data_IF_643442501165
#
_entry.id   IF_643442501165
#
_cell.length_a   1.000
_cell.length_b   1.000
_cell.length_c   1.000
_cell.angle_alpha   90.00
_cell.angle_beta   90.00
_cell.angle_gamma   90.00
#
_symmetry.space_group_name_H-M   'P 1'
#
loop_
_entity.id
_entity.type
_entity.pdbx_description
1 polymer ?
#
# COMPACT_ATOMS: atom_id res chain seq x y z
N UNK A 1 23.76 -14.71 -17.90
CA UNK A 1 23.01 -14.19 -17.37
C UNK A 1 22.98 -15.21 -15.86
N UNK A 2 23.34 -14.36 -14.41
CA UNK A 2 24.08 -14.96 -13.06
C UNK A 2 22.73 -14.31 -12.55
N UNK A 3 22.02 -15.32 -12.22
CA UNK A 3 20.63 -15.34 -10.97
C UNK A 3 21.21 -14.61 -9.97
N UNK A 4 21.24 -13.63 -9.04
CA UNK A 4 21.96 -13.09 -7.79
C UNK A 4 20.30 -13.75 -6.83
N UNK A 5 20.57 -14.26 -6.34
CA UNK A 5 19.43 -14.51 -4.33
C UNK A 5 19.81 -13.62 -4.12
N UNK A 6 18.70 -13.09 -3.72
CA UNK A 6 18.52 -12.07 -2.35
C UNK A 6 18.53 -13.21 -1.08
N UNK A 7 19.27 -13.08 0.46
CA UNK A 7 19.55 -13.84 1.17
C UNK A 7 18.77 -13.19 2.47
N UNK A 8 17.69 -13.57 2.60
CA UNK A 8 16.64 -12.62 3.56
C UNK A 8 17.49 -13.24 5.11
N UNK A 9 18.28 -12.63 5.73
CA UNK A 9 18.58 -12.88 7.22
C UNK A 9 17.23 -12.74 7.95
N UNK A 10 16.88 -13.11 8.85
CA UNK A 10 16.01 -13.91 9.43
C UNK A 10 16.61 -13.56 10.97
N UNK A 11 16.10 -12.65 11.82
CA UNK A 11 16.57 -12.06 13.13
C UNK A 11 15.81 -13.53 14.12
N UNK A 12 16.89 -14.41 14.45
CA UNK A 12 16.95 -15.46 15.40
C UNK A 12 15.94 -14.86 16.50
N UNK A 13 15.01 -15.31 16.61
CA UNK A 13 14.20 -14.94 18.13
C UNK A 13 14.48 -16.04 19.30
N UNK A 14 15.65 -14.99 19.97
CA UNK A 14 16.44 -15.81 21.19
C UNK A 14 15.30 -16.32 22.08
N UNK A 15 14.48 -17.21 21.94
CA UNK A 15 13.34 -17.74 23.04
C UNK A 15 13.81 -17.73 24.52
N UNK A 16 12.96 -16.90 24.81
CA UNK A 16 13.24 -17.12 26.82
C UNK A 16 12.85 -18.54 27.50
N UNK A 17 14.43 -19.38 27.48
CA UNK A 17 14.58 -20.45 27.90
C UNK A 17 15.42 -20.36 29.67
N UNK A 18 14.88 -19.27 30.14
CA UNK A 18 15.86 -19.01 31.22
C UNK A 18 14.62 -19.39 32.72
N UNK A 19 14.23 -19.83 32.32
CA UNK A 19 13.01 -20.09 34.21
C UNK A 19 12.32 -21.40 34.30
N UNK A 20 13.38 -22.53 34.43
CA UNK A 20 12.80 -23.41 35.40
C UNK A 20 13.91 -24.53 35.38
N UNK A 21 14.42 -24.47 36.99
CA UNK A 21 15.17 -25.83 37.87
C UNK A 21 16.19 -24.98 38.54
N UNK A 22 16.00 -24.98 39.79
CA UNK A 22 16.22 -25.48 40.61
C UNK A 22 15.91 -25.33 42.31
N UNK A 23 14.85 -25.82 42.29
CA UNK A 23 14.44 -26.29 43.60
C UNK A 23 15.72 -27.34 44.60
N UNK A 24 16.79 -27.01 44.97
CA UNK A 24 17.44 -27.59 45.63
C UNK A 24 17.22 -27.64 48.08
N UNK A 25 16.13 -27.55 47.88
CA UNK A 25 15.83 -28.23 49.53
C UNK A 25 17.05 -29.07 50.15
N UNK A 26 17.90 -28.87 50.16
CA UNK A 26 19.19 -30.06 50.62
C UNK A 26 18.49 -30.05 52.28
N UNK A 27 17.82 -30.89 53.18
CA UNK A 27 18.10 -31.13 54.53
C UNK A 27 18.68 -32.06 54.63
N UNK A 28 20.27 -31.21 55.70
CA UNK A 28 21.05 -32.01 56.28
C UNK A 28 21.30 -31.68 57.63
N UNK A 29 20.69 -32.33 58.25
CA UNK A 29 20.42 -32.32 60.20
C UNK A 29 22.13 -32.88 60.51
N UNK A 30 23.03 -31.80 61.22
CA UNK A 30 23.61 -32.14 62.21
C UNK A 30 24.78 -31.36 63.47
N UNK A 31 24.65 -31.37 64.40
CA UNK A 31 25.76 -31.29 65.01
C UNK A 31 25.89 -29.26 65.98
N UNK A 32 25.74 -28.93 66.60
CA UNK A 32 26.48 -27.44 66.72
C UNK A 32 25.81 -26.90 68.23
N UNK A 33 26.25 -26.95 69.71
CA UNK A 33 26.22 -26.88 70.59
C UNK A 33 25.97 -25.02 71.18
N UNK A 34 24.95 -24.71 71.56
CA UNK A 34 24.67 -23.64 73.06
C UNK A 34 24.65 -21.95 71.93
N UNK A 35 23.79 -21.16 72.82
CA UNK A 35 22.99 -21.44 74.07
C UNK A 35 21.62 -20.96 74.02
N UNK A 36 20.85 -21.19 74.97
CA UNK A 36 19.09 -20.39 75.58
C UNK A 36 19.26 -19.20 75.01
N UNK A 37 18.26 -18.83 74.03
CA UNK A 37 17.77 -17.29 73.76
C UNK A 37 16.23 -17.22 73.68
N UNK A 38 16.03 -16.31 74.80
CA UNK A 38 14.73 -16.38 75.10
C UNK A 38 13.72 -16.61 73.63
N UNK A 39 12.56 -17.02 73.04
CA UNK A 39 11.82 -17.26 72.26
C UNK A 39 10.67 -16.21 71.99
N UNK A 40 10.79 -15.23 72.56
CA UNK A 40 9.32 -14.09 72.11
C UNK A 40 9.39 -13.26 71.08
N UNK A 41 11.05 -13.08 69.95
CA UNK A 41 10.81 -12.36 68.94
C UNK A 41 10.36 -12.70 67.55
N UNK A 42 10.68 -14.05 67.59
CA UNK A 42 10.15 -14.65 65.93
C UNK A 42 9.11 -15.13 65.77
N UNK A 43 7.68 -14.01 66.11
CA UNK A 43 6.54 -14.23 65.53
C UNK A 43 6.27 -13.01 65.03
N UNK A 44 6.60 -12.59 64.09
CA UNK A 44 6.94 -11.20 63.42
C UNK A 44 6.56 -11.46 61.99
N UNK A 45 7.04 -12.23 61.19
CA UNK A 45 7.41 -12.65 60.07
C UNK A 45 6.61 -14.02 59.57
N UNK A 46 5.08 -13.83 59.67
CA UNK A 46 4.35 -14.31 58.68
C UNK A 46 4.68 -13.88 57.08
N UNK A 47 4.98 -14.65 56.81
CA UNK A 47 5.16 -14.33 55.04
C UNK A 47 3.35 -14.24 54.94
N UNK A 48 2.77 -12.87 54.51
CA UNK A 48 1.97 -12.06 53.53
C UNK A 48 2.39 -12.90 52.58
N UNK A 49 1.08 -13.82 52.18
CA UNK A 49 1.26 -14.63 50.92
C UNK A 49 0.39 -13.09 50.23
N UNK A 50 0.92 -12.80 49.32
CA UNK A 50 0.35 -11.38 48.63
C UNK A 50 -0.69 -12.79 47.73
N UNK A 51 -2.08 -12.70 47.74
CA UNK A 51 -2.82 -13.52 47.21
C UNK A 51 -2.81 -12.14 45.94
N UNK A 52 -2.30 -12.92 44.94
CA UNK A 52 -2.40 -12.21 43.59
C UNK A 52 -3.93 -12.83 43.34
N UNK A 53 -4.67 -12.01 43.62
CA UNK A 53 -5.90 -12.09 43.23
C UNK A 53 -5.78 -12.46 42.01
N UNK A 54 -6.12 -13.74 41.80
CA UNK A 54 -5.69 -14.75 40.30
C UNK A 54 -6.42 -13.77 39.09
N UNK A 55 -6.10 -14.10 38.39
CA UNK A 55 -6.76 -13.22 37.28
C UNK A 55 -7.74 -14.25 36.82
N UNK A 56 -8.88 -13.74 37.36
CA UNK A 56 -10.58 -14.38 36.53
C UNK A 56 -10.17 -14.42 35.31
N UNK A 57 -10.61 -15.76 35.21
CA UNK A 57 -11.38 -16.17 33.75
C UNK A 57 -11.86 -15.36 33.09
N UNK A 58 -12.82 -14.56 33.78
CA UNK A 58 -13.41 -13.59 33.56
C UNK A 58 -12.52 -12.44 33.21
N UNK A 59 -11.22 -12.15 33.30
CA UNK A 59 -10.94 -10.66 33.03
C UNK A 59 -9.96 -11.25 31.59
N UNK A 60 -9.71 -12.45 31.52
CA UNK A 60 -9.34 -13.12 30.56
C UNK A 60 -10.07 -13.14 29.47
N UNK A 61 -11.41 -13.26 29.31
CA UNK A 61 -12.63 -13.15 28.34
C UNK A 61 -12.92 -11.91 28.19
N UNK A 62 -13.04 -10.99 29.34
CA UNK A 62 -12.87 -9.50 28.67
C UNK A 62 -11.89 -8.77 27.66
N UNK A 63 -10.48 -9.22 28.34
CA UNK A 63 -9.58 -8.54 27.55
C UNK A 63 -9.62 -9.76 26.14
N UNK A 64 -10.18 -10.46 26.19
CA UNK A 64 -9.97 -11.42 24.64
C UNK A 64 -11.08 -10.77 23.48
N UNK A 65 -12.08 -10.18 24.41
CA UNK A 65 -13.53 -9.74 23.54
C UNK A 65 -13.07 -8.40 23.05
N UNK A 66 -12.07 -7.56 23.86
CA UNK A 66 -11.31 -6.41 23.52
C UNK A 66 -10.61 -6.32 22.85
N UNK A 67 -9.68 -7.51 22.29
CA UNK A 67 -8.79 -7.24 21.08
C UNK A 67 -9.75 -8.10 19.90
N UNK A 68 -10.56 -8.71 20.47
CA UNK A 68 -11.61 -9.14 19.15
C UNK A 68 -11.97 -7.71 18.67
N UNK A 69 -12.73 -6.93 19.19
CA UNK A 69 -12.92 -5.54 18.37
C UNK A 69 -12.26 -4.71 18.60
N UNK A 70 -10.86 -4.80 18.67
CA UNK A 70 -9.36 -3.68 18.37
C UNK A 70 -9.36 -4.47 16.82
N UNK A 71 -9.51 -6.03 16.59
CA UNK A 71 -8.69 -6.03 15.25
C UNK A 71 -9.78 -5.76 14.12
N UNK A 72 -11.20 -6.27 15.05
CA UNK A 72 -12.13 -6.36 14.06
C UNK A 72 -12.26 -4.42 13.19
N UNK A 73 -12.10 -3.68 13.82
CA UNK A 73 -11.73 -2.30 14.01
C UNK A 73 -10.81 -1.35 13.30
N UNK A 74 -9.81 -2.34 13.29
CA UNK A 74 -8.18 -2.08 12.43
C UNK A 74 -8.61 -2.54 10.96
N UNK A 75 -8.89 -3.76 11.16
CA UNK A 75 -9.35 -3.77 9.90
C UNK A 75 -10.27 -3.23 8.97
N UNK A 76 -11.34 -2.59 9.70
CA UNK A 76 -12.14 -1.89 9.07
C UNK A 76 -11.74 -0.52 8.56
N UNK A 77 -10.44 -0.10 9.98
CA UNK A 77 -9.89 1.48 9.06
C UNK A 77 -9.14 1.28 8.57
N UNK A 78 -8.48 -0.07 8.07
CA UNK A 78 -7.46 -0.40 6.83
C UNK A 78 -8.18 -0.44 5.18
N UNK A 79 -9.54 -1.05 5.80
CA UNK A 79 -10.58 -1.13 4.05
C UNK A 79 -10.69 0.45 3.97
N UNK A 80 -10.79 0.96 4.75
CA UNK A 80 -11.47 2.26 4.63
C UNK A 80 -10.17 3.30 3.87
N UNK A 81 -9.39 3.38 4.35
CA UNK A 81 -8.33 3.47 3.91
C UNK A 81 -7.55 3.13 2.69
N UNK A 82 -7.88 2.01 2.27
CA UNK A 82 -7.68 1.41 0.88
C UNK A 82 -8.50 1.62 -0.08
N UNK A 83 -9.88 1.88 0.58
CA UNK A 83 -11.14 1.96 -0.47
C UNK A 83 -10.86 4.03 -0.73
N UNK A 84 -10.50 4.83 -0.37
CA UNK A 84 -10.08 5.86 -0.35
C UNK A 84 -8.86 6.33 -1.41
N UNK A 85 -7.47 5.12 -1.13
CA UNK A 85 -6.71 5.11 -2.09
C UNK A 85 -6.91 5.27 -3.72
N UNK A 86 -8.03 3.74 -3.73
CA UNK A 86 -8.55 3.88 -5.00
C UNK A 86 -9.32 4.82 -5.22
N UNK A 87 -10.30 5.47 -5.06
CA UNK A 87 -11.07 6.75 -5.26
C UNK A 87 -9.75 8.00 -5.69
N UNK A 88 -8.98 8.17 -5.05
CA UNK A 88 -7.46 9.00 -5.05
C UNK A 88 -7.20 8.51 -6.78
N UNK A 89 -6.57 7.13 -6.70
CA UNK A 89 -6.45 6.93 -8.18
C UNK A 89 -7.11 6.90 -9.44
N UNK A 90 -8.04 6.99 -8.75
CA UNK A 90 -9.71 6.84 -10.10
C UNK A 90 -9.38 8.53 -9.97
N UNK A 91 -9.61 9.36 -9.28
CA UNK A 91 -9.30 10.85 -9.76
C UNK A 91 -8.28 11.18 -10.02
N UNK A 92 -7.23 10.83 -10.22
CA UNK A 92 -6.04 11.84 -11.01
C UNK A 92 -5.75 10.59 -12.49
N UNK A 93 -6.44 9.62 -12.61
CA UNK A 93 -6.94 8.79 -13.80
C UNK A 93 -7.68 10.30 -14.46
N UNK A 94 -8.63 10.51 -14.18
CA UNK A 94 -9.76 11.40 -14.65
C UNK A 94 -9.31 12.50 -15.32
N UNK A 95 -8.18 13.50 -14.20
CA UNK A 95 -7.14 14.61 -14.36
C UNK A 95 -6.26 14.13 -15.37
N UNK A 96 -5.96 12.90 -15.88
CA UNK A 96 -4.69 12.73 -16.78
C UNK A 96 -5.90 13.11 -17.88
N UNK A 97 -7.10 12.48 -18.21
CA UNK A 97 -7.66 11.83 -18.98
C UNK A 97 -8.01 13.58 -19.26
N UNK A 98 -8.30 14.45 -19.06
CA UNK A 98 -9.26 16.27 -19.04
C UNK A 98 -7.71 16.49 -19.57
N UNK A 99 -6.41 16.19 -18.72
CA UNK A 99 -5.67 17.14 -19.35
C UNK A 99 -4.96 16.51 -20.75
N UNK A 100 -5.02 15.31 -20.83
CA UNK A 100 -4.97 15.23 -22.51
C UNK A 100 -5.93 15.51 -23.82
N UNK A 101 -6.88 15.49 -23.02
CA UNK A 101 -8.00 16.27 -24.10
C UNK A 101 -7.97 17.65 -24.36
N UNK A 102 -7.69 18.18 -23.42
CA UNK A 102 -7.20 19.54 -23.55
C UNK A 102 -5.77 19.61 -24.50
N UNK A 103 -5.09 18.70 -24.80
CA UNK A 103 -3.66 18.95 -25.03
C UNK A 103 -4.20 18.72 -27.19
N UNK A 104 -5.38 17.76 -26.82
CA UNK A 104 -5.87 17.18 -28.30
C UNK A 104 -6.86 18.27 -28.33
N UNK A 105 -7.33 19.32 -27.85
CA UNK A 105 -8.26 20.54 -28.57
C UNK A 105 -7.20 21.45 -28.71
N UNK A 106 -5.98 21.48 -27.88
CA UNK A 106 -5.36 22.43 -28.68
C UNK A 106 -3.93 22.00 -29.53
N UNK A 107 -4.35 20.64 -29.94
CA UNK A 107 -3.24 20.59 -31.13
C UNK A 107 -4.96 20.97 -32.23
N UNK A 108 -5.94 20.40 -32.25
CA UNK A 108 -7.49 20.97 -33.21
C UNK A 108 -7.22 22.39 -33.69
N UNK A 109 -7.09 23.18 -32.66
CA UNK A 109 -7.20 24.72 -32.63
C UNK A 109 -5.71 25.04 -33.52
N UNK A 110 -4.99 24.46 -33.09
CA UNK A 110 -3.52 25.11 -34.16
C UNK A 110 -4.33 24.86 -35.54
N UNK A 111 -4.57 23.19 -35.58
CA UNK A 111 -4.58 23.30 -37.18
C UNK A 111 -5.73 24.10 -38.19
N UNK A 112 -6.75 23.91 -37.38
CA UNK A 112 -7.96 25.04 -37.81
C UNK A 112 -7.62 26.20 -38.14
N UNK A 113 -6.37 26.91 -36.86
CA UNK A 113 -5.77 28.21 -36.97
C UNK A 113 -5.18 28.18 -38.43
N UNK A 114 -4.09 27.06 -38.39
CA UNK A 114 -3.40 27.04 -39.45
C UNK A 114 -4.12 26.79 -40.68
N UNK A 115 -4.98 26.25 -41.00
CA UNK A 115 -6.02 26.18 -42.21
C UNK A 115 -6.35 27.61 -42.44
N UNK A 116 -7.16 28.29 -41.62
CA UNK A 116 -7.45 29.69 -41.57
C UNK A 116 -6.62 30.78 -42.52
N UNK A 117 -5.37 30.41 -41.45
CA UNK A 117 -4.15 31.31 -42.18
C UNK A 117 -3.65 30.63 -43.39
N UNK A 118 -4.04 29.66 -43.82
CA UNK A 118 -3.53 29.54 -45.36
C UNK A 118 -4.67 29.48 -45.90
N UNK A 119 -5.69 29.65 -46.05
CA UNK A 119 -7.11 30.09 -46.75
C UNK A 119 -6.98 31.20 -46.99
N UNK A 120 -6.46 32.62 -45.72
CA UNK A 120 -6.70 33.70 -45.95
C UNK A 120 -5.48 34.11 -47.12
N UNK A 121 -4.49 33.55 -46.78
CA UNK A 121 -3.43 33.56 -47.80
C UNK A 121 -3.87 33.43 -49.04
N UNK A 122 -4.29 32.21 -49.25
CA UNK A 122 -4.24 31.65 -50.42
C UNK A 122 -5.85 32.76 -51.64
N UNK A 123 -6.74 33.35 -50.93
CA UNK A 123 -7.58 33.78 -51.28
C UNK A 123 -7.07 35.70 -51.26
N UNK A 124 -6.64 36.03 -50.19
CA UNK A 124 -6.51 37.27 -50.32
C UNK A 124 -5.32 37.57 -51.10
N UNK A 125 -4.00 37.09 -51.19
CA UNK A 125 -2.78 37.37 -51.29
C UNK A 125 -2.58 36.51 -52.77
N UNK A 126 -3.28 35.29 -53.26
CA UNK A 126 -2.54 34.92 -54.26
C UNK A 126 -4.60 35.34 -55.15
N UNK A 127 -5.23 35.40 -54.41
CA UNK A 127 -6.73 35.74 -55.69
C UNK A 127 -7.13 34.47 -55.95
N UNK A 128 -6.82 33.08 -55.27
CA UNK A 128 -6.95 31.63 -55.80
C UNK A 128 -9.08 31.47 -54.99
N UNK A 129 -9.70 31.27 -55.70
CA UNK A 129 -10.81 31.19 -55.58
C UNK A 129 -11.20 29.38 -55.59
N UNK A 130 -12.17 29.11 -54.44
CA UNK A 130 -12.36 27.43 -54.24
C UNK A 130 -13.03 26.91 -55.77
N UNK A 131 -12.22 26.42 -56.24
CA UNK A 131 -12.29 25.61 -57.60
C UNK A 131 -13.57 24.74 -56.96
N UNK A 132 -14.60 24.94 -57.88
CA UNK A 132 -15.95 23.93 -57.62
C UNK A 132 -16.19 22.33 -58.35
N UNK A 133 -15.19 22.26 -58.72
CA UNK A 133 -14.58 21.29 -59.38
C UNK A 133 -13.06 20.73 -59.16
N UNK A 134 -13.13 19.84 -58.58
CA UNK A 134 -11.50 19.64 -58.50
C UNK A 134 -10.97 19.37 -59.98
N UNK A 135 -9.68 19.61 -60.08
CA UNK A 135 -9.27 19.52 -61.11
C UNK A 135 -8.50 18.17 -61.04
N UNK A 136 -8.90 17.22 -62.52
CA UNK A 136 -8.63 16.33 -63.05
C UNK A 136 -7.39 16.21 -62.45
N UNK A 137 -6.69 14.72 -61.51
CA UNK A 137 -5.53 14.42 -61.04
C UNK A 137 -4.80 14.75 -62.70
N UNK A 138 -3.64 15.38 -62.64
CA UNK A 138 -2.47 15.41 -63.86
C UNK A 138 -1.88 13.55 -63.42
N UNK A 139 -2.94 12.58 -64.46
CA UNK A 139 -2.33 11.26 -64.23
C UNK A 139 -0.42 11.69 -64.54
N UNK A 140 0.13 11.80 -63.98
CA UNK A 140 1.88 11.82 -64.39
C UNK A 140 2.27 10.47 -64.84
N UNK A 141 2.16 10.33 -66.22
CA UNK A 141 2.45 9.33 -67.35
C UNK A 141 1.69 7.99 -67.53
N UNK A 142 1.25 8.20 -69.03
CA UNK A 142 0.93 7.34 -69.83
C UNK A 142 0.73 6.11 -69.54
N UNK A 143 -0.30 5.81 -68.60
CA UNK A 143 -0.86 4.41 -68.94
C UNK A 143 -2.66 4.66 -69.16
N UNK A 144 -2.50 4.68 -69.94
CA UNK A 144 -4.05 4.09 -70.74
C UNK A 144 -4.18 2.78 -69.84
N UNK A 145 -5.89 2.94 -69.12
CA UNK A 145 -6.75 1.55 -68.83
C UNK A 145 -6.90 1.00 -70.44
N UNK A 146 -6.34 0.33 -70.54
CA UNK A 146 -6.85 -0.84 -71.23
C UNK A 146 -8.51 -1.11 -71.18
N UNK A 147 -9.39 -0.34 -71.74
CA UNK A 147 -10.60 -0.95 -71.33
C UNK A 147 -10.82 -2.51 -71.28
N UNK A 148 -10.82 -3.20 -70.60
CA UNK A 148 -10.78 -4.96 -70.85
C UNK A 148 -12.67 -4.91 -70.56
N UNK A 149 -13.30 -5.06 -72.08
CA UNK A 149 -14.73 -5.05 -72.10
C UNK A 149 -14.50 -6.99 -72.94
N UNK A 150 -14.92 -7.96 -71.87
CA UNK A 150 -15.53 -8.79 -72.15
C UNK A 150 -15.89 -9.48 -70.88
#
# INVERSE_FOLDING_TARGET
>A
MRTKYVEIQEPAAQGFAAAKRFTRKRMDTAGGMSPDVPFDYVQAAAPRRRRVKGLTTFNIVVMLMVFAMLITFYISNVVAVDSLMVKQIELEKAEQMLLQERENLRAEINQLSSYNRIQRIAVEDLGLVHANQQPYSLTVFGIVPETTEK
#
